data_IF_699807766348
#
_entry.id   IF_699807766348
#
_cell.length_a   1.000
_cell.length_b   1.000
_cell.length_c   1.000
_cell.angle_alpha   90.00
_cell.angle_beta   90.00
_cell.angle_gamma   90.00
#
_symmetry.space_group_name_H-M   'P 1'
#
loop_
_entity.id
_entity.type
_entity.pdbx_description
1 polymer ?
#
# COMPACT_ATOMS: atom_id res chain seq x y z
N UNK A 1 -17.55 15.24 17.84
CA UNK A 1 -17.33 14.04 16.78
C UNK A 1 -16.04 13.33 16.83
N UNK A 2 -15.41 12.06 17.54
CA UNK A 2 -14.34 11.01 17.68
C UNK A 2 -14.15 10.69 16.36
N UNK A 3 -12.97 11.37 15.87
CA UNK A 3 -12.86 10.62 14.62
C UNK A 3 -12.41 8.66 14.92
N UNK A 4 -13.11 7.71 14.42
CA UNK A 4 -13.10 6.73 14.91
C UNK A 4 -11.58 6.69 14.01
N UNK A 5 -10.25 6.17 14.95
CA UNK A 5 -8.77 6.21 14.58
C UNK A 5 -8.96 4.80 13.67
N UNK A 6 -8.52 4.41 12.45
CA UNK A 6 -8.57 3.40 11.53
C UNK A 6 -7.12 2.94 11.75
N UNK A 7 -6.95 1.78 12.48
CA UNK A 7 -6.01 1.07 12.24
C UNK A 7 -5.57 0.04 11.26
N UNK A 8 -3.98 0.53 10.97
CA UNK A 8 -3.60 -0.36 9.53
C UNK A 8 -2.64 -0.93 9.77
N UNK A 9 -2.56 -2.13 9.40
CA UNK A 9 -0.60 -2.94 9.28
C UNK A 9 0.50 -1.82 8.51
N UNK A 10 1.71 -2.31 9.28
CA UNK A 10 2.49 -1.31 8.72
C UNK A 10 3.37 -2.48 8.75
N UNK A 11 3.72 -2.32 7.19
CA UNK A 11 4.95 -4.02 6.71
C UNK A 11 5.37 -4.15 5.42
N UNK A 12 6.58 -4.54 5.18
CA UNK A 12 6.76 -5.34 3.93
C UNK A 12 6.42 -6.39 3.63
N UNK A 13 5.75 -7.05 2.78
CA UNK A 13 5.89 -8.53 2.16
C UNK A 13 5.25 -8.74 0.97
N UNK A 14 5.04 -9.83 0.72
CA UNK A 14 5.16 -10.56 -0.47
C UNK A 14 4.01 -11.18 -0.90
N UNK A 15 3.59 -11.55 -1.81
CA UNK A 15 2.17 -12.37 -2.60
C UNK A 15 3.06 -13.89 -3.57
N UNK A 16 3.69 -14.73 -3.04
CA UNK A 16 4.36 -15.52 -3.38
C UNK A 16 5.21 -16.63 -3.04
N UNK A 17 5.74 -17.66 -3.88
CA UNK A 17 6.33 -18.35 -3.21
C UNK A 17 8.22 -18.50 -3.23
N UNK A 18 8.06 -16.71 -3.06
CA UNK A 18 9.45 -16.27 -2.93
C UNK A 18 9.51 -15.05 -2.31
N UNK A 19 10.40 -14.89 -1.55
CA UNK A 19 11.45 -15.50 -0.74
C UNK A 19 10.86 -16.46 0.58
N UNK A 20 11.31 -17.75 1.00
CA UNK A 20 11.20 -18.30 1.50
C UNK A 20 9.67 -18.24 3.02
N UNK A 21 9.03 -19.17 2.67
CA UNK A 21 7.71 -18.83 3.40
C UNK A 21 8.31 -19.19 4.71
N UNK A 22 9.48 -19.03 5.73
CA UNK A 22 10.22 -18.69 6.69
C UNK A 22 10.49 -17.27 7.33
N UNK A 23 10.20 -16.42 5.84
CA UNK A 23 10.51 -15.23 6.51
C UNK A 23 9.11 -14.41 6.50
N UNK A 24 8.35 -14.77 7.83
CA UNK A 24 7.41 -14.07 8.56
C UNK A 24 7.47 -13.11 8.00
N UNK A 25 6.19 -12.66 7.17
CA UNK A 25 5.72 -11.57 6.50
C UNK A 25 5.50 -10.21 7.74
N UNK A 26 6.27 -9.24 8.33
CA UNK A 26 5.64 -8.44 9.03
C UNK A 26 4.52 -7.89 8.66
N UNK A 27 3.93 -8.30 7.94
CA UNK A 27 2.51 -7.81 8.05
C UNK A 27 1.72 -8.72 8.79
N UNK A 28 2.03 -9.86 9.09
CA UNK A 28 1.44 -10.52 10.27
C UNK A 28 1.91 -10.56 11.80
N UNK A 29 2.76 -9.37 11.58
CA UNK A 29 3.28 -8.87 13.00
C UNK A 29 2.25 -7.62 13.65
N UNK A 30 1.32 -8.26 14.26
CA UNK A 30 0.25 -7.26 14.95
C UNK A 30 0.70 -5.98 15.89
N UNK A 31 2.25 -6.21 15.72
CA UNK A 31 2.60 -4.75 17.16
C UNK A 31 3.02 -3.99 15.93
N UNK A 32 3.14 -4.14 14.54
CA UNK A 32 3.57 -2.80 13.95
C UNK A 32 2.25 -2.44 13.73
N UNK A 33 1.45 -1.64 14.48
CA UNK A 33 0.31 -1.01 13.76
C UNK A 33 0.10 0.46 13.70
N UNK A 34 -0.44 1.05 12.51
CA UNK A 34 -0.66 2.40 12.91
C UNK A 34 -2.26 2.76 12.90
N UNK A 35 -2.31 4.13 13.28
CA UNK A 35 -3.78 4.92 13.37
C UNK A 35 -3.80 6.13 12.87
N UNK A 36 -4.69 6.38 11.35
CA UNK A 36 -5.20 7.18 10.59
C UNK A 36 -6.47 7.68 10.56
N UNK A 37 -7.22 8.65 10.73
CA UNK A 37 -8.32 9.02 10.57
C UNK A 37 -8.68 9.03 9.11
N UNK A 38 -8.09 8.83 8.54
CA UNK A 38 -8.65 8.30 6.70
C UNK A 38 -8.38 6.75 6.16
N UNK A 39 -7.08 6.24 5.54
CA UNK A 39 -7.23 5.14 5.16
C UNK A 39 -5.99 4.55 5.48
N UNK A 40 -6.39 3.16 5.77
CA UNK A 40 -4.65 1.96 5.12
C UNK A 40 -4.63 2.11 3.61
N UNK A 41 -3.29 1.93 3.42
CA UNK A 41 -2.80 1.89 2.03
C UNK A 41 -1.80 0.63 2.02
N UNK A 42 -2.39 0.14 1.03
CA UNK A 42 -1.33 -1.14 0.43
C UNK A 42 -0.56 -0.64 -1.30
N UNK A 43 0.79 -0.86 -0.86
CA UNK A 43 1.19 -0.18 -2.05
C UNK A 43 2.08 -1.68 -2.80
N UNK A 44 1.54 -1.81 -3.92
CA UNK A 44 1.90 -3.16 -4.95
C UNK A 44 3.02 -2.45 -6.01
N UNK A 45 4.13 -3.01 -5.89
CA UNK A 45 5.17 -2.86 -6.70
C UNK A 45 4.88 -3.79 -7.97
N UNK A 46 5.29 -2.94 -9.17
CA UNK A 46 4.95 -3.54 -10.13
C UNK A 46 5.61 -5.02 -10.76
N UNK A 47 4.74 -6.01 -10.98
CA UNK A 47 5.72 -7.04 -11.08
C UNK A 47 7.34 -7.14 -12.10
N UNK A 48 7.87 -7.26 -11.79
CA UNK A 48 9.40 -7.34 -12.72
C UNK A 48 8.88 -8.54 -13.86
N UNK A 49 9.05 -8.60 -15.05
CA UNK A 49 8.87 -9.45 -15.80
C UNK A 49 9.57 -10.77 -15.20
N UNK A 50 8.92 -12.33 -14.76
CA UNK A 50 9.74 -13.59 -14.86
C UNK A 50 9.73 -13.65 -13.60
N UNK A 51 9.29 -12.14 -12.61
CA UNK A 51 9.17 -12.87 -11.08
C UNK A 51 7.98 -13.64 -10.25
N UNK A 52 8.14 -14.83 -9.80
CA UNK A 52 7.21 -15.68 -9.55
C UNK A 52 5.85 -14.83 -7.81
N UNK A 53 6.68 -13.69 -7.63
CA UNK A 53 5.72 -12.98 -6.57
C UNK A 53 5.91 -11.25 -7.08
N UNK A 54 4.64 -11.06 -5.98
CA UNK A 54 4.69 -9.37 -6.07
C UNK A 54 4.90 -8.88 -4.63
N UNK A 55 5.72 -7.79 -4.42
CA UNK A 55 5.90 -7.32 -3.52
C UNK A 55 4.96 -6.36 -3.03
N UNK A 56 4.80 -6.23 -1.56
CA UNK A 56 3.85 -4.63 -1.30
C UNK A 56 4.37 -4.44 -0.12
N UNK A 57 4.41 -3.03 0.44
CA UNK A 57 4.18 -2.57 1.75
C UNK A 57 2.82 -1.81 2.08
N UNK A 58 2.25 -2.43 3.25
CA UNK A 58 1.13 -1.62 3.72
C UNK A 58 1.87 -0.63 4.79
N UNK A 59 0.77 1.05 4.96
CA UNK A 59 1.29 1.81 5.96
C UNK A 59 -0.34 2.70 6.25
N UNK A 60 -0.04 3.62 7.12
CA UNK A 60 -1.00 3.90 6.92
C UNK A 60 -1.13 5.73 6.05
N UNK A 61 -2.27 5.93 5.80
CA UNK A 61 -2.54 7.22 4.49
C UNK A 61 -3.17 8.38 5.42
N UNK A 62 -2.72 9.75 5.45
CA UNK A 62 -3.43 10.64 6.21
C UNK A 62 -3.96 11.87 5.23
N UNK A 63 -3.96 11.50 4.07
CA UNK A 63 -4.49 12.62 3.21
C UNK A 63 -5.89 11.79 2.18
N UNK A 64 -6.67 12.92 2.25
CA UNK A 64 -7.85 12.59 1.45
C UNK A 64 -7.76 12.18 0.26
N UNK A 65 -6.69 12.75 -0.67
CA UNK A 65 -6.67 12.76 -2.02
C UNK A 65 -5.03 11.71 -2.52
N UNK A 66 -4.67 11.79 -3.42
CA UNK A 66 -3.61 11.00 -3.87
C UNK A 66 -2.89 11.89 -5.17
N UNK A 67 -2.05 12.13 -5.42
CA UNK A 67 -0.90 12.49 -6.15
C UNK A 67 -0.83 11.35 -7.01
N UNK A 68 -1.10 10.53 -7.96
CA UNK A 68 -0.53 9.50 -9.01
C UNK A 68 0.58 9.72 -10.04
N UNK A 69 0.87 10.94 -10.24
CA UNK A 69 1.79 11.70 -10.94
C UNK A 69 1.53 13.13 -10.62
N UNK A 70 3.00 13.91 -11.31
CA UNK A 70 2.77 15.81 -11.01
C UNK A 70 1.80 16.32 -11.61
N UNK A 71 0.90 15.31 -12.71
CA UNK A 71 -0.58 16.15 -12.93
C UNK A 71 -1.66 15.88 -12.56
N UNK A 72 -1.82 14.25 -11.84
CA UNK A 72 -2.95 14.02 -11.24
C UNK A 72 -3.20 14.17 -10.45
N UNK A 73 -3.82 14.28 -9.73
CA UNK A 73 -4.58 14.43 -8.32
C UNK A 73 -5.67 13.78 -8.23
N UNK A 74 -5.87 12.48 -7.67
CA UNK A 74 -7.24 12.07 -6.62
C UNK A 74 -7.77 11.88 -5.73
N UNK A 75 -8.84 12.36 -5.55
CA UNK A 75 -9.67 11.92 -4.41
C UNK A 75 -9.70 10.92 -4.20
N UNK A 76 -9.33 10.05 -3.03
CA UNK A 76 -9.23 8.82 -2.71
C UNK A 76 -10.93 8.22 -2.33
N UNK A 77 -11.41 7.24 -3.32
CA UNK A 77 -12.36 6.43 -2.68
C UNK A 77 -11.98 5.11 -1.81
N UNK A 78 -12.87 4.92 -1.43
CA UNK A 78 -13.00 3.80 -0.30
C UNK A 78 -12.41 2.72 -0.96
N UNK A 79 -11.77 1.34 -0.94
CA UNK A 79 -11.44 0.23 -2.03
C UNK A 79 -10.83 0.43 -2.99
N UNK A 80 -10.73 1.89 -3.88
CA UNK A 80 -10.08 2.44 -4.88
C UNK A 80 -8.43 2.08 -4.86
N UNK A 81 -8.02 1.50 -6.13
CA UNK A 81 -6.89 1.59 -6.76
C UNK A 81 -6.04 2.69 -7.70
N UNK A 82 -4.73 3.12 -7.08
CA UNK A 82 -4.83 3.84 -7.93
C UNK A 82 -3.24 3.75 -8.61
N UNK A 83 -3.12 3.81 -9.77
CA UNK A 83 -1.73 3.79 -10.86
C UNK A 83 -1.21 4.91 -10.78
N UNK A 84 0.07 4.55 -9.19
CA UNK A 84 1.08 5.65 -9.22
C UNK A 84 2.72 5.56 -10.21
N UNK A 85 3.07 6.70 -11.01
CA UNK A 85 4.05 6.79 -11.74
C UNK A 85 5.32 7.87 -10.80
N UNK A 86 6.37 6.97 -10.50
CA UNK A 86 7.53 8.19 -10.34
C UNK A 86 8.00 8.91 -11.29
N UNK A 87 9.06 9.58 -11.56
CA UNK A 87 10.18 10.38 -12.52
C UNK A 87 11.41 9.87 -13.07
N UNK A 88 11.44 8.70 -12.83
CA UNK A 88 12.81 7.98 -12.66
C UNK A 88 13.10 7.99 -14.20
N UNK A 89 13.81 7.21 -14.47
CA UNK A 89 14.23 6.39 -16.17
C UNK A 89 15.20 5.57 -15.69
N UNK A 90 14.52 4.32 -15.28
CA UNK A 90 13.47 3.47 -16.71
C UNK A 90 12.62 3.77 -15.33
N UNK A 91 11.40 4.49 -15.96
CA UNK A 91 9.81 4.38 -14.60
C UNK A 91 9.29 3.43 -14.12
N UNK A 92 9.48 3.74 -12.30
CA UNK A 92 8.84 2.94 -11.96
C UNK A 92 7.60 3.16 -11.39
N UNK A 93 6.09 1.92 -11.40
CA UNK A 93 5.39 1.96 -11.58
C UNK A 93 4.74 1.12 -10.54
N UNK A 94 3.86 1.76 -9.69
CA UNK A 94 3.07 0.65 -8.47
C UNK A 94 1.11 1.07 -8.41
N UNK A 95 1.33 0.46 -7.42
CA UNK A 95 -0.43 0.48 -7.15
C UNK A 95 -1.03 0.99 -5.96
N UNK A 96 -1.33 1.99 -5.59
CA UNK A 96 -1.77 2.47 -4.08
C UNK A 96 -3.12 2.17 -3.71
N UNK A 97 -3.35 0.99 -3.49
CA UNK A 97 -4.66 0.19 -3.01
C UNK A 97 -5.48 0.88 -1.91
N UNK A 98 -6.56 1.40 -1.49
CA UNK A 98 -7.25 2.17 -0.14
C UNK A 98 -8.16 1.45 0.78
N UNK A 99 -7.94 1.32 1.76
CA UNK A 99 -9.11 0.72 2.51
C UNK A 99 -9.62 1.45 3.67
N UNK A 100 -10.54 1.72 4.19
CA UNK A 100 -10.91 2.45 5.40
C UNK A 100 -11.53 1.55 6.10
N UNK A 101 -11.85 0.46 6.09
CA UNK A 101 -12.77 -0.53 6.96
C UNK A 101 -11.90 -1.57 7.57
N UNK A 102 -11.09 -2.25 7.33
CA UNK A 102 -9.96 -3.25 7.68
C UNK A 102 -8.64 -3.36 6.57
N UNK A 103 -8.19 -3.68 6.83
CA UNK A 103 -6.80 -3.90 6.16
C UNK A 103 -6.74 -5.85 5.65
#
# INVERSE_FOLDING_TARGET
SVALAIRCHQCNGWHGKYPDKSSISTCDNINNQCETPNFCVKIIDAMTPGSSYVTYKSDCYYAPNIQVNPQNLSQIQTKGCYPFQDGSQPVKRWWYCFCNDRD
#
